data_IF_098962661018
#
_entry.id   IF_098962661018
#
_cell.length_a   1.000
_cell.length_b   1.000
_cell.length_c   1.000
_cell.angle_alpha   90.00
_cell.angle_beta   90.00
_cell.angle_gamma   90.00
#
_symmetry.space_group_name_H-M   'P 1'
#
loop_
_entity.id
_entity.type
_entity.pdbx_description
1 polymer ?
#
# COMPACT_ATOMS: atom_id res chain seq x y z
N UNK A 1 -15.47 -24.16 9.77
CA UNK A 1 -16.33 -23.10 8.93
C UNK A 1 -15.88 -21.77 8.91
N UNK A 2 -14.95 -21.35 8.40
CA UNK A 2 -15.32 -19.89 8.08
C UNK A 2 -16.00 -19.44 7.39
N UNK A 3 -17.30 -18.93 7.68
CA UNK A 3 -18.52 -18.06 7.01
C UNK A 3 -17.47 -16.55 6.65
N UNK A 4 -17.70 -16.46 5.94
CA UNK A 4 -17.06 -14.53 5.66
C UNK A 4 -17.88 -13.99 6.74
N UNK A 5 -16.93 -12.98 7.36
CA UNK A 5 -18.30 -12.11 8.35
C UNK A 5 -18.39 -11.20 7.17
N UNK A 6 -19.80 -10.85 6.98
CA UNK A 6 -20.37 -9.45 6.74
C UNK A 6 -20.12 -8.35 7.27
N UNK A 7 -19.90 -7.06 6.79
CA UNK A 7 -19.18 -6.04 6.80
C UNK A 7 -20.14 -5.88 8.67
N UNK A 8 -21.64 -5.70 8.40
CA UNK A 8 -22.48 -5.82 9.38
C UNK A 8 -21.60 -6.96 10.98
N UNK A 9 -21.70 -7.98 10.41
CA UNK A 9 -21.20 -9.08 11.85
C UNK A 9 -19.78 -8.02 12.26
N UNK A 10 -18.44 -8.00 11.09
CA UNK A 10 -17.43 -7.44 11.70
C UNK A 10 -17.42 -6.12 12.24
N UNK A 11 -18.61 -5.19 11.94
CA UNK A 11 -18.83 -3.89 12.90
C UNK A 11 -19.58 -3.84 14.08
N UNK A 12 -20.42 -5.22 14.45
CA UNK A 12 -20.99 -5.82 15.52
C UNK A 12 -19.76 -6.18 16.43
N UNK A 13 -18.73 -7.10 16.04
CA UNK A 13 -17.79 -7.93 16.38
C UNK A 13 -16.85 -6.75 16.92
N UNK A 14 -15.89 -5.71 16.23
CA UNK A 14 -15.12 -5.03 16.79
C UNK A 14 -15.58 -4.13 17.55
N UNK A 15 -17.20 -3.27 17.45
CA UNK A 15 -17.76 -2.69 18.61
C UNK A 15 -18.06 -3.50 20.30
N UNK A 16 -17.69 -4.64 20.05
CA UNK A 16 -18.04 -5.60 21.08
C UNK A 16 -16.70 -5.85 22.02
N UNK A 17 -15.68 -5.19 21.13
CA UNK A 17 -14.42 -5.61 21.57
C UNK A 17 -14.10 -4.62 22.80
N UNK A 18 -12.51 -4.63 23.46
CA UNK A 18 -12.35 -4.14 24.45
C UNK A 18 -10.98 -2.92 23.66
N UNK A 19 -10.86 -1.54 23.45
CA UNK A 19 -10.24 -0.98 23.11
C UNK A 19 -8.76 -1.31 23.15
N UNK A 20 -8.15 -1.19 24.04
CA UNK A 20 -7.27 -1.65 24.49
C UNK A 20 -6.76 -3.20 23.70
N UNK A 21 -7.97 -4.31 23.91
CA UNK A 21 -7.24 -5.43 23.33
C UNK A 21 -7.40 -5.42 21.95
N UNK A 22 -8.30 -4.43 21.03
CA UNK A 22 -7.90 -4.24 20.06
C UNK A 22 -6.82 -3.59 18.96
N UNK A 23 -6.08 -2.77 19.85
CA UNK A 23 -5.19 -1.90 19.93
C UNK A 23 -3.76 -3.12 20.28
N UNK A 24 -3.87 -4.12 21.16
CA UNK A 24 -2.64 -5.16 21.06
C UNK A 24 -2.67 -5.67 19.51
N UNK A 25 -3.95 -6.18 18.90
CA UNK A 25 -4.35 -7.17 17.83
C UNK A 25 -3.69 -6.31 16.80
N UNK A 26 -3.81 -5.34 16.53
CA UNK A 26 -3.68 -4.61 15.26
C UNK A 26 -1.84 -3.91 15.19
N UNK A 27 -1.23 -4.11 16.52
CA UNK A 27 -0.31 -3.72 16.96
C UNK A 27 0.65 -5.56 16.79
N UNK A 28 0.34 -6.28 17.04
CA UNK A 28 0.86 -7.67 16.81
C UNK A 28 1.14 -7.89 15.20
N UNK A 29 -0.16 -7.36 14.21
CA UNK A 29 -0.20 -7.70 12.88
C UNK A 29 0.71 -6.47 12.47
N UNK A 30 0.73 -5.21 12.73
CA UNK A 30 1.96 -4.58 12.17
C UNK A 30 3.10 -5.01 12.49
N UNK A 31 3.47 -5.24 13.59
CA UNK A 31 5.12 -6.06 14.13
C UNK A 31 5.51 -6.93 12.57
N UNK A 32 4.19 -7.76 12.37
CA UNK A 32 4.36 -8.60 11.05
C UNK A 32 4.56 -8.50 10.02
N UNK A 33 3.98 -7.16 9.55
CA UNK A 33 3.86 -6.70 8.17
C UNK A 33 3.56 -5.28 8.37
N UNK A 34 4.82 -4.71 7.49
CA UNK A 34 5.06 -3.36 7.31
C UNK A 34 3.84 -2.69 6.61
N UNK A 35 3.33 -3.10 5.58
CA UNK A 35 2.09 -2.19 5.30
C UNK A 35 1.32 -2.15 5.89
N UNK A 36 0.39 -3.04 6.81
CA UNK A 36 -0.17 -2.99 7.76
C UNK A 36 0.13 -1.99 8.36
N UNK A 37 1.19 -2.15 9.16
CA UNK A 37 1.99 -1.03 10.26
C UNK A 37 1.43 0.53 9.43
N UNK A 38 2.13 0.54 8.38
CA UNK A 38 2.29 2.06 7.73
C UNK A 38 1.26 2.54 7.37
N UNK A 39 -0.15 1.25 7.07
CA UNK A 39 -1.96 1.96 6.66
C UNK A 39 -2.29 2.44 8.09
N UNK A 40 -1.76 1.69 9.14
CA UNK A 40 -2.33 2.08 10.38
C UNK A 40 -1.55 3.72 11.02
N UNK A 41 -0.55 4.27 10.82
CA UNK A 41 -0.12 5.24 11.01
C UNK A 41 -0.30 6.11 10.12
N UNK A 42 -0.84 6.08 8.68
CA UNK A 42 -1.70 6.91 7.82
C UNK A 42 -2.73 7.25 8.15
N UNK A 43 -4.03 6.34 8.67
CA UNK A 43 -5.04 6.28 9.42
C UNK A 43 -5.25 7.18 10.45
N UNK A 44 -4.24 7.08 10.94
CA UNK A 44 -3.84 8.20 12.89
C UNK A 44 -3.45 9.41 11.92
N UNK A 45 -3.04 9.67 10.88
CA UNK A 45 -2.98 11.43 10.51
C UNK A 45 -1.22 11.65 10.35
N UNK A 46 -0.80 10.43 10.43
CA UNK A 46 1.12 10.18 11.00
C UNK A 46 1.69 10.69 9.54
N UNK A 47 2.31 11.94 9.59
CA UNK A 47 3.23 12.37 8.08
C UNK A 47 4.65 11.46 8.05
N UNK A 48 4.58 10.02 9.01
CA UNK A 48 5.76 9.48 8.87
C UNK A 48 5.60 8.49 8.18
N UNK A 49 3.98 7.80 7.87
CA UNK A 49 3.32 7.02 7.20
C UNK A 49 3.86 7.60 5.55
N UNK A 50 4.06 8.15 5.26
CA UNK A 50 4.71 8.83 4.04
C UNK A 50 5.80 8.78 3.94
N UNK A 51 7.26 8.48 4.11
CA UNK A 51 8.22 8.43 4.12
C UNK A 51 8.54 6.69 4.80
N UNK A 52 7.90 6.51 5.33
CA UNK A 52 8.41 4.85 5.50
C UNK A 52 7.61 4.39 4.37
N UNK A 53 6.32 4.45 3.95
CA UNK A 53 6.00 3.92 2.39
C UNK A 53 7.22 4.40 1.39
N UNK A 54 7.66 5.66 1.40
CA UNK A 54 8.77 5.64 0.25
C UNK A 54 9.28 4.86 0.22
N UNK A 55 10.35 4.56 1.60
CA UNK A 55 10.82 3.65 1.94
C UNK A 55 11.28 2.04 1.68
N UNK A 56 9.88 1.72 1.29
CA UNK A 56 9.33 0.29 1.46
C UNK A 56 9.02 0.57 -0.17
N UNK A 57 8.53 0.79 -0.68
CA UNK A 57 7.89 1.33 -2.41
C UNK A 57 9.45 1.22 -2.97
N UNK A 58 10.15 1.98 -2.76
CA UNK A 58 11.44 1.98 -3.89
C UNK A 58 12.51 1.00 -3.16
N UNK A 59 12.25 0.02 -2.37
CA UNK A 59 12.97 -1.27 -2.25
C UNK A 59 12.54 -2.32 -2.89
N UNK A 60 11.10 -2.40 -2.89
CA UNK A 60 10.52 -3.39 -3.72
C UNK A 60 10.32 -3.00 -5.30
N UNK A 61 10.76 -2.00 -5.89
CA UNK A 61 10.82 -1.52 -6.73
C UNK A 61 11.48 -2.11 -7.02
N UNK A 62 13.03 -1.83 -6.35
CA UNK A 62 14.79 -2.24 -6.61
C UNK A 62 14.83 -3.63 -6.89
N UNK A 63 13.77 -4.69 -5.47
CA UNK A 63 13.98 -5.57 -5.70
C UNK A 63 12.77 -6.48 -6.93
N UNK A 64 12.02 -5.84 -7.53
CA UNK A 64 11.18 -6.50 -8.82
C UNK A 64 12.14 -7.04 -9.71
N UNK A 65 11.13 -8.25 -10.30
CA UNK A 65 11.63 -8.75 -11.29
C UNK A 65 11.11 -8.89 -12.83
N UNK A 66 10.93 -8.29 -13.55
CA UNK A 66 9.38 -7.94 -14.61
C UNK A 66 9.49 -9.06 -15.50
N UNK A 67 8.05 -9.75 -15.15
CA UNK A 67 8.32 -11.21 -16.37
C UNK A 67 8.57 -12.69 -15.63
N UNK A 68 8.60 -12.87 -14.34
CA UNK A 68 8.99 -14.05 -13.29
C UNK A 68 7.30 -14.08 -12.40
N UNK A 69 6.44 -12.90 -12.64
CA UNK A 69 5.59 -13.10 -11.65
C UNK A 69 4.21 -13.86 -12.68
N UNK A 70 4.11 -15.24 -11.74
CA UNK A 70 2.85 -16.20 -12.51
C UNK A 70 1.83 -15.16 -12.58
N UNK A 71 1.22 -15.69 -13.47
CA UNK A 71 -0.07 -14.53 -13.79
C UNK A 71 -1.19 -15.94 -12.80
N UNK A 72 -1.40 -14.78 -12.01
CA UNK A 72 -2.46 -15.19 -10.19
C UNK A 72 -1.56 -15.16 -9.20
N UNK A 73 -0.60 -14.79 -9.35
CA UNK A 73 0.05 -14.41 -7.86
C UNK A 73 -0.87 -13.35 -7.39
N UNK A 74 -1.81 -13.45 -6.46
CA UNK A 74 -2.65 -12.69 -5.42
C UNK A 74 -1.97 -11.87 -4.81
N UNK A 75 -0.29 -12.13 -4.67
CA UNK A 75 0.28 -11.54 -2.83
C UNK A 75 1.78 -10.92 -4.21
N UNK A 76 1.56 -10.56 -5.14
CA UNK A 76 3.12 -9.38 -5.52
C UNK A 76 3.23 -8.74 -4.74
N UNK A 77 4.68 -8.42 -3.71
CA UNK A 77 5.12 -7.32 -2.93
C UNK A 77 4.77 -5.93 -3.47
N UNK A 78 5.06 -6.03 -4.73
CA UNK A 78 5.15 -4.80 -5.16
C UNK A 78 3.54 -3.92 -5.61
N UNK A 79 2.88 -4.89 -6.03
CA UNK A 79 1.08 -4.19 -6.26
C UNK A 79 1.03 -3.72 -4.91
N UNK A 80 0.44 -4.88 -3.81
CA UNK A 80 0.56 -4.38 -2.67
C UNK A 80 0.58 -3.36 -2.06
N UNK A 81 2.21 -2.57 -2.39
CA UNK A 81 2.85 -1.20 -1.85
C UNK A 81 2.36 -0.42 -2.70
N UNK A 82 1.92 -0.69 -3.62
CA UNK A 82 1.34 0.47 -4.60
C UNK A 82 -0.33 0.78 -3.92
N UNK A 83 -1.27 -0.23 -3.45
CA UNK A 83 -1.90 -0.04 -3.18
C UNK A 83 -2.60 0.51 -1.87
N UNK A 84 -1.18 0.85 -1.07
CA UNK A 84 -0.73 1.34 0.22
C UNK A 84 -0.72 2.48 -0.29
N UNK A 85 -0.26 3.01 -1.36
CA UNK A 85 -0.11 4.72 -2.11
C UNK A 85 -1.72 5.02 -2.33
N UNK A 86 -2.58 4.18 -2.82
CA UNK A 86 -4.02 4.74 -2.96
C UNK A 86 -4.58 4.89 -1.54
N UNK A 87 -3.83 3.86 -0.31
CA UNK A 87 -4.51 4.35 0.41
C UNK A 87 -4.31 5.39 1.63
N UNK A 88 -2.98 5.92 1.28
CA UNK A 88 -2.49 7.05 1.50
C UNK A 88 -3.06 8.45 1.05
N UNK A 89 -3.57 8.40 -0.26
CA UNK A 89 -4.44 9.29 -1.26
C UNK A 89 -5.59 9.41 -0.04
N UNK A 90 -6.09 8.26 -0.03
CA UNK A 90 -7.69 8.22 0.67
C UNK A 90 -7.54 8.67 2.26
N UNK A 91 -6.33 8.37 2.38
CA UNK A 91 -6.10 9.55 4.20
C UNK A 91 -5.63 10.89 4.03
N UNK A 92 -5.61 11.65 2.85
CA UNK A 92 -5.35 12.90 2.62
C UNK A 92 -3.94 13.09 2.75
N UNK A 93 -3.10 12.28 2.14
CA UNK A 93 -1.59 12.45 1.56
C UNK A 93 -1.19 12.30 -0.17
N UNK A 94 -2.11 13.04 -0.50
CA UNK A 94 -2.40 12.88 -2.11
C UNK A 94 -1.09 13.71 -2.79
N UNK A 95 -0.61 14.62 -2.31
CA UNK A 95 0.52 15.53 -2.59
C UNK A 95 1.92 14.45 -2.44
N UNK A 96 2.21 14.22 -1.22
CA UNK A 96 3.08 13.70 -0.97
C UNK A 96 3.16 12.31 -1.56
N UNK A 97 1.98 11.60 -1.58
CA UNK A 97 2.06 10.04 -2.57
C UNK A 97 2.28 10.53 -3.86
N UNK A 98 2.07 11.33 -4.79
CA UNK A 98 2.38 11.80 -6.22
C UNK A 98 3.98 11.48 -6.04
N UNK A 99 4.43 12.44 -5.38
CA UNK A 99 5.97 12.74 -5.13
C UNK A 99 6.66 11.10 -5.26
N UNK A 100 6.35 10.10 -3.93
CA UNK A 100 6.52 9.11 -3.98
C UNK A 100 6.42 7.94 -5.20
N UNK A 101 5.11 8.60 -5.76
CA UNK A 101 5.31 7.28 -7.31
C UNK A 101 5.75 7.88 -8.11
N UNK A 102 5.93 9.37 -8.10
CA UNK A 102 7.44 9.68 -9.20
C UNK A 102 8.52 9.35 -9.12
N UNK A 103 9.59 9.70 -7.83
CA UNK A 103 10.43 9.20 -7.72
C UNK A 103 10.55 7.20 -8.33
N UNK A 104 9.53 6.76 -7.32
CA UNK A 104 9.44 4.98 -7.61
C UNK A 104 9.31 4.86 -9.18
N UNK A 105 8.63 5.71 -9.86
CA UNK A 105 8.66 5.66 -11.25
C UNK A 105 9.93 5.91 -11.97
N UNK A 106 10.62 7.28 -11.91
CA UNK A 106 12.44 7.33 -12.25
C UNK A 106 12.91 5.99 -12.04
N UNK A 107 13.03 5.39 -10.88
CA UNK A 107 14.02 4.36 -10.49
C UNK A 107 13.41 2.98 -10.93
N UNK A 108 12.31 3.00 -11.51
CA UNK A 108 11.54 1.69 -12.03
C UNK A 108 12.22 1.51 -13.65
N UNK A 109 12.41 2.91 -14.10
CA UNK A 109 12.23 3.15 -15.54
C UNK A 109 14.16 2.87 -15.86
N UNK A 110 14.68 3.25 -14.84
CA UNK A 110 16.63 3.47 -14.65
C UNK A 110 16.88 2.10 -14.35
N UNK A 111 15.94 0.91 -13.54
CA UNK A 111 16.42 0.07 -13.09
C UNK A 111 16.20 -1.32 -14.60
N UNK A 112 14.57 -1.08 -14.81
CA UNK A 112 13.87 -2.11 -15.81
C UNK A 112 13.78 -1.73 -17.25
N UNK A 113 14.01 -0.37 -17.60
CA UNK A 113 13.41 0.03 -18.41
C UNK A 113 12.33 0.20 -18.96
N UNK A 114 11.92 1.15 -19.79
CA UNK A 114 10.31 1.41 -20.19
C UNK A 114 9.76 -0.10 -20.44
N UNK A 115 8.27 0.12 -19.94
CA UNK A 115 7.90 -1.37 -20.30
C UNK A 115 6.31 -1.25 -20.66
N UNK A 116 5.98 -2.16 -21.12
CA UNK A 116 3.95 -1.64 -21.24
C UNK A 116 3.31 -3.00 -19.90
N UNK A 117 4.31 -3.03 -18.91
CA UNK A 117 3.88 -3.45 -17.36
C UNK A 117 3.19 -3.28 -16.81
N UNK A 118 2.22 -3.59 -16.06
CA UNK A 118 1.29 -3.38 -15.20
C UNK A 118 1.98 -2.44 -13.98
N UNK A 119 2.65 -2.79 -13.50
CA UNK A 119 3.09 -1.17 -12.16
C UNK A 119 4.02 -0.04 -12.80
N UNK A 120 4.49 0.00 -13.57
CA UNK A 120 4.62 1.11 -14.47
C UNK A 120 4.06 1.89 -14.82
N UNK A 121 2.46 1.25 -15.64
CA UNK A 121 1.47 1.82 -15.89
C UNK A 121 0.71 2.19 -14.70
N UNK A 122 0.85 1.65 -13.29
CA UNK A 122 0.19 2.27 -12.17
C UNK A 122 0.94 3.57 -11.57
N UNK A 123 2.17 2.87 -11.98
CA UNK A 123 3.08 4.53 -11.41
C UNK A 123 3.08 5.41 -11.90
N UNK A 124 2.34 5.54 -13.57
CA UNK A 124 2.03 6.65 -13.72
C UNK A 124 0.63 7.03 -13.26
N UNK A 125 -0.27 6.22 -13.43
CA UNK A 125 -1.02 6.74 -12.70
C UNK A 125 -1.22 7.62 -11.23
N UNK A 126 -0.65 6.82 -10.41
CA UNK A 126 -0.34 7.60 -9.01
C UNK A 126 0.63 8.67 -8.99
N UNK A 127 1.29 8.72 -10.08
CA UNK A 127 2.52 9.74 -10.35
C UNK A 127 1.63 11.26 -10.73
N UNK A 128 0.82 11.05 -11.82
CA UNK A 128 0.20 12.58 -12.32
C UNK A 128 -1.07 12.45 -11.79
N UNK A 129 -1.40 11.73 -10.80
CA UNK A 129 -3.01 12.37 -10.16
C UNK A 129 -4.03 11.43 -11.07
N UNK A 130 -5.02 11.20 -10.82
CA UNK A 130 -6.55 11.04 -11.77
C UNK A 130 -6.70 12.55 -12.21
N UNK A 131 -6.35 12.76 -12.92
CA UNK A 131 -6.28 14.45 -14.03
C UNK A 131 -7.96 13.76 -14.76
N UNK A 132 -8.89 13.34 -13.61
CA UNK A 132 -10.25 12.88 -14.24
C UNK A 132 -11.45 14.36 -13.57
N UNK A 133 -11.39 15.27 -14.42
CA UNK A 133 -12.31 16.92 -14.26
C UNK A 133 -13.32 15.69 -14.76
#
# INVERSE_FOLDING_TARGET
>A
MDTPLDDASLTAFLEGQDSAWLTEQLMLIADEDPITRIRLSGAAGAESAVEEARALVLSLVNAHLPGEIAEGAEDDPLHRALDLLDDLIDYGFDDETGDVADEAREVYIARHGEDDGEHLARLHVLADGDDDD
#
